data_IF_633920542257
#
_entry.id   IF_633920542257
#
_cell.length_a   1.000
_cell.length_b   1.000
_cell.length_c   1.000
_cell.angle_alpha   90.00
_cell.angle_beta   90.00
_cell.angle_gamma   90.00
#
_symmetry.space_group_name_H-M   'P 1'
#
loop_
_entity.id
_entity.type
_entity.pdbx_description
1 polymer ?
#
# COMPACT_ATOMS: atom_id res chain seq x y z
N UNK A 1 15.21 -34.87 -68.47
CA UNK A 1 15.41 -33.48 -69.78
C UNK A 1 13.78 -32.77 -70.14
N UNK A 2 13.68 -31.91 -69.46
CA UNK A 2 12.38 -31.02 -69.56
C UNK A 2 12.47 -29.95 -68.40
N UNK A 3 12.73 -28.90 -68.49
CA UNK A 3 12.92 -27.39 -69.07
C UNK A 3 11.60 -26.96 -68.26
N UNK A 4 11.98 -26.16 -67.60
CA UNK A 4 11.04 -24.75 -67.04
C UNK A 4 10.33 -24.10 -67.54
N UNK A 5 8.91 -23.42 -66.73
CA UNK A 5 8.80 -21.79 -66.47
C UNK A 5 7.72 -21.54 -65.56
N UNK A 6 8.02 -21.07 -64.71
CA UNK A 6 7.54 -19.11 -64.35
C UNK A 6 5.51 -19.34 -63.75
N UNK A 7 4.72 -19.05 -63.50
CA UNK A 7 4.93 -17.77 -62.23
C UNK A 7 4.02 -16.92 -61.89
N UNK A 8 3.52 -16.48 -60.73
CA UNK A 8 2.64 -15.77 -60.01
C UNK A 8 1.12 -15.56 -61.03
N UNK A 9 0.32 -15.36 -60.18
CA UNK A 9 -0.90 -14.79 -60.22
C UNK A 9 -1.94 -14.78 -58.93
N UNK A 10 -1.83 -13.42 -58.56
CA UNK A 10 -2.68 -12.79 -57.60
C UNK A 10 -4.33 -12.77 -57.75
N UNK A 11 -5.18 -13.28 -57.09
CA UNK A 11 -6.71 -12.51 -57.19
C UNK A 11 -7.06 -13.15 -55.99
N UNK A 12 -7.42 -12.11 -54.77
CA UNK A 12 -9.13 -11.48 -54.63
C UNK A 12 -9.88 -12.56 -54.35
N UNK A 13 -10.23 -12.64 -52.95
CA UNK A 13 -11.68 -11.96 -52.74
C UNK A 13 -12.41 -11.13 -52.27
N UNK A 14 -13.04 -10.61 -52.36
CA UNK A 14 -13.81 -8.69 -51.71
C UNK A 14 -15.09 -9.15 -52.22
N UNK A 15 -16.33 -8.86 -51.37
CA UNK A 15 -17.21 -8.45 -51.91
C UNK A 15 -18.58 -8.68 -49.98
N UNK A 16 -18.47 -7.43 -49.21
CA UNK A 16 -19.13 -6.40 -49.41
C UNK A 16 -20.26 -6.79 -48.25
N UNK A 17 -20.02 -6.60 -46.72
CA UNK A 17 -20.46 -5.27 -45.93
C UNK A 17 -22.30 -4.84 -46.03
N UNK A 18 -22.27 -4.51 -44.72
CA UNK A 18 -23.84 -3.78 -44.31
C UNK A 18 -24.79 -4.12 -43.50
N UNK A 19 -24.93 -4.42 -42.79
CA UNK A 19 -26.19 -4.03 -41.89
C UNK A 19 -26.16 -3.41 -40.10
N UNK A 20 -25.93 -1.96 -40.55
CA UNK A 20 -25.67 -1.07 -39.32
C UNK A 20 -27.17 -0.70 -38.91
N UNK A 21 -27.75 -1.18 -37.58
CA UNK A 21 -28.53 0.54 -37.22
C UNK A 21 -29.82 -0.24 -35.90
N UNK A 22 -29.30 0.62 -34.63
CA UNK A 22 -30.22 0.58 -33.79
C UNK A 22 -30.93 0.41 -33.06
N UNK A 23 -31.07 0.12 -31.64
CA UNK A 23 -31.64 0.76 -30.77
C UNK A 23 -30.98 0.79 -29.58
N UNK A 24 -30.74 2.26 -29.23
CA UNK A 24 -30.10 2.39 -27.81
C UNK A 24 -31.41 2.77 -27.58
N UNK A 25 -31.67 2.46 -25.75
CA UNK A 25 -32.02 2.98 -24.73
C UNK A 25 -31.07 2.26 -23.21
N UNK A 26 -30.18 3.06 -22.86
CA UNK A 26 -30.73 4.36 -21.95
C UNK A 26 -30.89 3.43 -20.29
N UNK A 27 -29.96 3.33 -19.72
CA UNK A 27 -29.67 3.89 -18.11
C UNK A 27 -28.62 4.35 -17.90
N UNK A 28 -28.22 5.44 -18.22
CA UNK A 28 -27.19 6.13 -17.47
C UNK A 28 -27.52 6.13 -15.72
N UNK A 29 -26.90 5.42 -15.21
CA UNK A 29 -26.64 5.58 -13.92
C UNK A 29 -26.05 5.64 -13.35
N UNK A 30 -25.51 7.07 -13.18
CA UNK A 30 -24.48 7.52 -12.30
C UNK A 30 -24.70 6.55 -10.81
N UNK A 31 -24.04 5.37 -10.97
CA UNK A 31 -24.33 5.18 -9.38
C UNK A 31 -23.18 6.20 -8.82
N UNK A 32 -23.85 6.65 -7.61
CA UNK A 32 -23.40 7.48 -6.54
C UNK A 32 -22.79 5.99 -5.47
N UNK A 33 -21.75 5.52 -5.64
CA UNK A 33 -21.19 4.80 -4.89
C UNK A 33 -20.75 5.26 -3.22
N UNK A 34 -21.54 4.73 -2.48
CA UNK A 34 -21.12 5.33 -1.09
C UNK A 34 -20.00 5.16 -0.58
N UNK A 35 -18.72 5.61 0.12
CA UNK A 35 -17.58 5.09 0.65
C UNK A 35 -18.09 4.36 1.57
N UNK A 36 -17.28 3.35 1.62
CA UNK A 36 -17.28 2.29 2.29
C UNK A 36 -17.06 2.83 3.80
N UNK A 37 -18.03 3.11 4.74
CA UNK A 37 -17.74 3.20 6.04
C UNK A 37 -17.43 2.43 6.97
N UNK A 38 -16.25 1.84 7.33
CA UNK A 38 -15.90 0.61 8.35
C UNK A 38 -15.71 1.13 9.58
N UNK A 39 -16.22 2.34 9.99
CA UNK A 39 -16.64 3.04 11.33
C UNK A 39 -18.02 2.19 11.94
N UNK A 40 -18.83 1.48 11.51
CA UNK A 40 -19.40 0.90 12.03
C UNK A 40 -19.54 -0.67 11.96
N UNK A 41 -18.68 -1.39 11.57
CA UNK A 41 -17.78 -2.48 11.51
C UNK A 41 -16.86 -2.86 12.94
N UNK A 42 -16.84 -1.63 13.71
CA UNK A 42 -15.83 -1.38 15.11
C UNK A 42 -16.92 -2.03 16.06
N UNK A 43 -18.56 -1.19 15.52
CA UNK A 43 -19.10 -0.96 16.74
C UNK A 43 -20.15 -2.39 16.94
N UNK A 44 -20.07 -3.22 16.01
CA UNK A 44 -20.92 -4.38 16.36
C UNK A 44 -20.10 -5.64 17.55
N UNK A 45 -19.21 -5.53 18.23
CA UNK A 45 -18.68 -6.49 18.81
C UNK A 45 -19.40 -6.62 20.24
N UNK A 46 -20.46 -5.43 20.69
CA UNK A 46 -20.74 -5.47 21.77
C UNK A 46 -22.74 -5.77 21.60
N UNK A 47 -23.33 -6.82 21.78
CA UNK A 47 -24.21 -7.67 21.85
C UNK A 47 -25.13 -8.87 21.30
N UNK A 48 -24.74 -10.10 21.68
CA UNK A 48 -25.39 -11.01 22.02
C UNK A 48 -25.49 -11.88 23.27
N UNK A 49 -26.14 -11.59 24.72
CA UNK A 49 -26.73 -12.33 24.89
C UNK A 49 -28.18 -12.60 25.58
N UNK A 50 -28.86 -13.31 24.78
CA UNK A 50 -30.63 -13.02 25.50
C UNK A 50 -30.84 -13.75 26.43
N UNK A 51 -31.96 -13.67 27.35
CA UNK A 51 -33.15 -13.85 27.92
C UNK A 51 -32.80 -14.70 29.22
N UNK A 52 -33.34 -14.22 30.35
CA UNK A 52 -33.64 -15.50 31.59
C UNK A 52 -34.43 -14.40 32.72
N UNK A 53 -35.64 -14.33 32.86
CA UNK A 53 -36.52 -14.07 33.90
C UNK A 53 -36.32 -15.10 35.21
N UNK A 54 -35.89 -14.46 36.18
CA UNK A 54 -36.85 -14.74 37.50
C UNK A 54 -36.34 -14.58 38.74
N UNK A 55 -37.20 -14.34 39.32
CA UNK A 55 -37.40 -13.84 40.92
C UNK A 55 -37.34 -14.10 42.10
N UNK A 56 -36.71 -13.62 43.37
CA UNK A 56 -36.28 -14.42 44.37
C UNK A 56 -35.56 -13.35 45.24
N UNK A 57 -36.37 -13.11 46.75
CA UNK A 57 -36.28 -12.14 47.81
C UNK A 57 -34.88 -12.62 48.54
N UNK A 58 -34.37 -11.68 49.40
CA UNK A 58 -34.07 -11.73 50.67
C UNK A 58 -32.80 -11.65 51.18
N UNK A 59 -31.60 -10.60 51.50
CA UNK A 59 -30.96 -10.89 52.81
C UNK A 59 -29.86 -11.42 53.29
N UNK A 60 -28.55 -11.17 53.01
CA UNK A 60 -27.93 -11.06 54.08
C UNK A 60 -26.39 -10.33 54.01
N UNK A 61 -25.86 -9.23 54.84
CA UNK A 61 -24.73 -8.53 55.16
C UNK A 61 -23.63 -9.32 55.03
N UNK A 62 -22.56 -8.96 54.57
CA UNK A 62 -21.69 -8.03 55.06
C UNK A 62 -19.84 -8.93 53.96
N UNK A 63 -19.10 -7.73 53.72
CA UNK A 63 -17.46 -7.43 53.38
C UNK A 63 -17.37 -7.73 51.76
N UNK A 64 -16.80 -6.88 51.14
CA UNK A 64 -15.29 -5.51 51.55
C UNK A 64 -15.35 -5.13 50.41
N UNK A 65 -15.05 -3.80 50.80
CA UNK A 65 -13.70 -3.06 49.60
C UNK A 65 -14.24 -2.51 48.62
N UNK A 66 -14.38 -1.18 49.02
CA UNK A 66 -14.59 0.28 48.20
C UNK A 66 -13.05 0.08 48.07
N UNK A 67 -12.91 0.94 46.29
CA UNK A 67 -12.60 1.77 45.97
C UNK A 67 -11.45 3.02 46.02
N UNK A 68 -11.11 3.27 44.74
CA UNK A 68 -10.21 4.75 45.10
C UNK A 68 -8.69 3.19 44.82
N UNK A 69 -7.34 4.28 43.80
CA UNK A 69 -7.91 5.56 43.26
C UNK A 69 -6.43 6.17 43.12
N UNK A 70 -5.57 6.50 42.30
CA UNK A 70 -3.92 7.38 41.73
C UNK A 70 -3.46 7.38 43.49
N UNK A 71 -2.46 7.36 43.71
CA UNK A 71 -1.70 8.06 44.12
C UNK A 71 -0.62 8.63 43.44
N UNK A 72 -0.33 10.28 43.64
CA UNK A 72 0.54 11.33 43.10
C UNK A 72 1.95 11.52 44.68
N UNK A 73 3.07 11.14 45.27
CA UNK A 73 3.77 11.73 45.93
C UNK A 73 4.07 12.02 47.70
N UNK A 74 4.62 11.98 48.00
CA UNK A 74 5.47 12.69 48.59
C UNK A 74 6.49 12.34 49.56
N UNK A 75 7.62 13.08 49.64
CA UNK A 75 9.11 12.75 50.87
C UNK A 75 9.00 11.99 51.99
N UNK A 76 10.10 11.69 52.71
CA UNK A 76 10.62 12.26 53.92
C UNK A 76 12.75 12.17 53.69
N UNK A 77 12.81 12.49 54.15
CA UNK A 77 14.35 13.54 54.96
C UNK A 77 15.38 12.56 55.56
N UNK A 78 16.26 12.85 55.20
CA UNK A 78 17.49 13.68 55.95
C UNK A 78 18.88 12.26 56.15
N UNK A 79 19.76 13.42 55.83
CA UNK A 79 21.60 13.50 56.41
C UNK A 79 22.30 12.88 56.13
N UNK A 80 24.04 13.18 55.74
CA UNK A 80 25.17 13.06 56.03
C UNK A 80 25.84 12.02 55.17
N UNK A 81 26.72 12.97 54.45
CA UNK A 81 27.96 13.02 54.58
C UNK A 81 29.13 13.49 53.18
N UNK A 82 29.93 14.69 53.55
CA UNK A 82 30.62 15.28 52.60
C UNK A 82 32.38 14.67 52.43
N UNK A 83 32.52 14.76 51.07
CA UNK A 83 33.61 15.33 51.07
C UNK A 83 33.80 15.08 49.19
N UNK A 84 34.58 16.19 48.92
CA UNK A 84 35.63 15.65 47.46
C UNK A 84 34.91 16.45 45.91
N UNK A 85 35.94 17.09 45.58
CA UNK A 85 35.96 18.25 44.29
C UNK A 85 36.56 18.41 43.35
N UNK A 86 35.96 18.68 41.94
CA UNK A 86 36.55 19.39 40.43
C UNK A 86 37.13 17.79 39.69
N UNK A 87 36.31 17.80 38.96
CA UNK A 87 37.08 17.97 37.25
C UNK A 87 35.69 17.26 36.12
N UNK A 88 35.33 18.56 35.64
CA UNK A 88 35.55 19.42 34.40
C UNK A 88 35.50 18.79 33.51
N UNK A 89 34.47 18.30 32.72
CA UNK A 89 34.29 18.22 31.33
C UNK A 89 34.85 17.53 30.25
N UNK A 90 34.00 17.09 29.09
CA UNK A 90 34.26 16.33 27.81
C UNK A 90 33.84 14.50 28.48
N UNK A 91 32.51 14.25 27.66
CA UNK A 91 32.23 13.36 26.70
C UNK A 91 30.95 14.06 26.08
N UNK A 92 30.51 14.91 25.30
CA UNK A 92 29.54 14.91 24.67
C UNK A 92 30.27 14.77 23.28
N UNK A 93 29.68 14.39 21.95
CA UNK A 93 29.66 13.78 20.92
C UNK A 93 30.59 12.63 20.79
N UNK A 94 29.63 11.25 20.65
CA UNK A 94 29.57 10.26 19.71
C UNK A 94 28.08 9.11 19.97
N UNK A 95 26.98 9.73 20.19
CA UNK A 95 25.85 9.34 20.08
C UNK A 95 24.75 9.86 18.61
N UNK A 96 25.28 11.23 18.20
CA UNK A 96 24.59 11.71 17.20
C UNK A 96 24.95 11.28 15.60
N UNK A 97 25.00 10.51 15.28
CA UNK A 97 25.56 9.92 13.95
C UNK A 97 24.91 8.65 13.16
N UNK A 98 23.42 8.35 13.76
CA UNK A 98 22.49 7.23 12.80
C UNK A 98 22.35 8.54 11.42
N UNK A 99 22.62 8.63 10.24
CA UNK A 99 22.48 9.19 9.20
C UNK A 99 20.98 9.43 8.61
N UNK A 100 20.35 10.48 8.69
CA UNK A 100 19.59 11.34 8.60
C UNK A 100 20.50 11.93 6.58
N UNK A 101 19.74 10.59 5.31
CA UNK A 101 20.10 10.82 3.85
C UNK A 101 19.35 11.84 3.61
N UNK A 102 19.98 12.70 3.04
CA UNK A 102 19.16 14.37 2.45
C UNK A 102 18.03 13.60 1.81
N UNK A 103 16.95 14.32 0.93
CA UNK A 103 16.01 14.27 -0.17
C UNK A 103 16.94 13.85 -1.48
N UNK A 104 18.09 14.76 -1.65
CA UNK A 104 18.70 14.44 -2.88
C UNK A 104 19.78 13.03 -2.39
N UNK A 105 19.98 12.22 -1.54
CA UNK A 105 20.56 11.04 -1.47
C UNK A 105 19.23 9.90 -1.30
N UNK A 106 18.29 9.98 -0.60
CA UNK A 106 17.29 8.97 -0.98
C UNK A 106 16.46 9.35 -2.81
N UNK A 107 16.93 10.04 -3.03
CA UNK A 107 16.45 10.16 -4.61
C UNK A 107 17.29 9.51 -5.51
N UNK A 108 18.36 9.81 -5.12
CA UNK A 108 19.50 9.28 -5.68
C UNK A 108 19.65 7.59 -5.57
N UNK A 109 19.42 7.43 -4.51
CA UNK A 109 19.47 5.74 -3.89
C UNK A 109 18.10 4.90 -4.46
N UNK A 110 16.95 5.82 -5.34
CA UNK A 110 15.47 5.34 -5.67
C UNK A 110 16.09 4.93 -7.60
N UNK A 111 16.77 6.14 -7.92
CA UNK A 111 17.07 6.04 -9.20
C UNK A 111 18.00 4.97 -9.72
N UNK A 112 19.25 4.74 -8.41
CA UNK A 112 20.31 3.87 -9.01
C UNK A 112 19.38 2.51 -8.41
N UNK A 113 18.63 2.39 -7.90
CA UNK A 113 17.70 1.07 -7.13
C UNK A 113 16.94 0.98 -8.65
N UNK A 114 16.27 1.79 -9.61
CA UNK A 114 15.90 2.02 -11.15
C UNK A 114 16.79 1.24 -11.79
N UNK A 115 17.89 1.79 -12.05
CA UNK A 115 18.73 1.38 -12.87
C UNK A 115 19.37 0.07 -12.53
N UNK A 116 19.39 -0.41 -11.29
CA UNK A 116 20.23 -1.67 -10.32
C UNK A 116 19.33 -2.73 -11.18
N UNK A 117 17.74 -2.25 -10.82
CA UNK A 117 16.41 -3.36 -10.97
C UNK A 117 16.95 -3.74 -12.98
N UNK A 118 17.10 -2.66 -13.32
CA UNK A 118 17.00 -2.89 -14.87
C UNK A 118 18.59 -4.08 -14.97
N UNK A 119 19.45 -3.02 -14.22
CA UNK A 119 20.93 -4.46 -15.33
C UNK A 119 20.87 -5.38 -14.32
N UNK A 120 20.16 -5.46 -12.98
CA UNK A 120 20.06 -7.30 -12.69
C UNK A 120 18.99 -8.06 -13.62
N UNK A 121 18.07 -7.82 -13.69
CA UNK A 121 17.20 -8.57 -14.95
C UNK A 121 17.83 -8.62 -16.20
N UNK A 122 19.22 -7.59 -16.76
CA UNK A 122 19.86 -8.21 -17.79
C UNK A 122 20.91 -8.95 -17.63
N UNK A 123 20.95 -9.59 -16.01
CA UNK A 123 22.25 -10.42 -15.84
C UNK A 123 22.73 -11.75 -15.08
N UNK A 124 21.11 -11.82 -14.68
CA UNK A 124 20.84 -12.75 -14.00
C UNK A 124 20.53 -14.19 -14.63
N UNK A 125 20.49 -14.09 -16.22
CA UNK A 125 20.03 -15.50 -16.91
C UNK A 125 21.27 -15.55 -18.19
N UNK A 126 21.97 -15.78 -17.91
CA UNK A 126 23.01 -16.66 -18.61
C UNK A 126 22.64 -17.77 -19.01
N UNK A 127 21.21 -17.99 -20.13
CA UNK A 127 20.49 -18.71 -21.20
C UNK A 127 19.64 -18.56 -21.88
N UNK A 128 19.51 -17.07 -22.63
CA UNK A 128 19.10 -16.48 -23.63
C UNK A 128 17.25 -16.24 -23.33
N UNK A 129 17.07 -15.90 -22.53
CA UNK A 129 15.64 -16.35 -22.30
C UNK A 129 15.24 -14.39 -23.31
N UNK A 130 14.03 -14.51 -23.97
CA UNK A 130 14.04 -13.82 -24.67
C UNK A 130 14.14 -12.06 -24.25
N UNK A 131 14.39 -11.04 -24.13
CA UNK A 131 14.79 -9.83 -23.93
C UNK A 131 12.69 -9.32 -24.01
N UNK A 132 12.52 -8.98 -22.95
CA UNK A 132 11.01 -8.62 -23.24
C UNK A 132 11.24 -7.17 -23.62
N UNK A 133 10.36 -6.63 -25.00
CA UNK A 133 10.79 -5.05 -25.58
C UNK A 133 9.87 -4.52 -24.06
N UNK A 134 10.49 -3.44 -24.07
CA UNK A 134 9.60 -2.37 -23.24
C UNK A 134 8.70 -1.93 -23.52
N UNK A 135 7.30 -2.15 -23.26
CA UNK A 135 5.44 -1.51 -23.55
C UNK A 135 5.48 -0.29 -23.61
N UNK A 136 6.76 1.05 -23.21
CA UNK A 136 6.58 2.18 -22.88
C UNK A 136 5.90 2.95 -21.82
N UNK A 137 5.65 1.97 -20.70
CA UNK A 137 5.17 2.64 -19.39
C UNK A 137 6.22 1.93 -18.30
N UNK A 138 6.19 2.71 -17.67
CA UNK A 138 6.80 2.91 -16.25
C UNK A 138 6.14 2.70 -14.80
N UNK A 139 5.99 1.82 -14.45
CA UNK A 139 5.41 1.92 -12.59
C UNK A 139 5.98 1.84 -11.52
N UNK A 140 6.04 2.80 -10.62
CA UNK A 140 6.77 2.76 -9.30
C UNK A 140 5.82 2.11 -8.22
N UNK A 141 6.65 1.29 -7.58
CA UNK A 141 5.91 0.38 -6.87
C UNK A 141 6.76 0.83 -5.51
N UNK A 142 5.69 0.74 -4.25
CA UNK A 142 5.66 1.30 -3.03
C UNK A 142 5.55 0.00 -2.01
N UNK A 143 6.44 -0.65 -1.35
CA UNK A 143 6.31 -1.55 -0.19
C UNK A 143 6.20 -0.87 0.95
N UNK A 144 4.94 -0.78 1.67
CA UNK A 144 4.39 0.27 2.63
C UNK A 144 5.67 -0.17 3.85
N UNK A 145 5.51 1.17 4.80
CA UNK A 145 6.01 0.69 6.27
C UNK A 145 7.85 0.53 5.63
N UNK A 146 8.63 -0.13 6.83
CA UNK A 146 10.20 0.00 6.92
C UNK A 146 10.55 -0.78 7.95
N UNK A 147 11.31 -1.43 8.30
CA UNK A 147 11.62 -2.24 9.88
C UNK A 147 11.64 -1.64 10.93
N UNK A 148 11.85 -0.23 10.81
CA UNK A 148 11.97 0.97 11.69
C UNK A 148 11.31 2.04 11.93
N UNK A 149 10.44 2.47 12.79
CA UNK A 149 9.32 3.99 12.28
C UNK A 149 9.92 5.03 12.43
N UNK A 150 9.80 5.70 12.00
CA UNK A 150 10.17 7.24 11.56
C UNK A 150 9.40 7.97 12.70
N UNK A 151 9.08 8.07 13.86
CA UNK A 151 8.01 8.89 14.78
C UNK A 151 7.74 10.16 14.06
N UNK A 152 9.36 10.90 13.71
CA UNK A 152 9.02 12.02 13.65
C UNK A 152 7.99 12.91 13.14
N UNK A 153 7.90 13.97 12.63
CA UNK A 153 6.29 14.53 11.95
C UNK A 153 7.04 15.32 10.65
N UNK A 154 5.97 15.02 9.28
CA UNK A 154 5.73 15.62 8.49
C UNK A 154 4.50 16.20 8.05
N UNK A 155 4.50 17.20 6.99
CA UNK A 155 3.27 17.78 6.38
C UNK A 155 2.21 16.41 5.72
N UNK A 156 1.19 16.69 6.17
CA UNK A 156 0.27 16.06 5.53
C UNK A 156 0.35 15.78 3.75
N UNK A 157 0.87 17.25 3.39
CA UNK A 157 0.99 17.44 2.07
C UNK A 157 2.07 18.70 1.62
N UNK A 158 2.41 19.16 0.55
CA UNK A 158 2.68 20.26 -0.14
C UNK A 158 2.35 21.72 0.67
N UNK A 159 3.56 22.09 1.55
CA UNK A 159 3.05 23.26 2.42
C UNK A 159 1.96 22.90 3.31
N UNK A 160 1.01 22.11 4.03
CA UNK A 160 0.62 21.93 4.56
C UNK A 160 1.23 22.53 6.06
N UNK A 161 0.01 23.23 7.07
CA UNK A 161 0.35 23.07 8.48
C UNK A 161 -0.05 22.07 9.67
N UNK A 162 -0.78 21.03 9.03
CA UNK A 162 -1.35 19.76 9.08
C UNK A 162 0.02 18.86 9.09
N UNK A 163 0.61 18.46 10.44
CA UNK A 163 1.32 17.28 10.54
C UNK A 163 1.11 15.84 10.45
N UNK A 164 1.88 14.56 10.42
CA UNK A 164 1.54 13.76 11.00
C UNK A 164 2.92 12.78 11.03
N UNK A 165 2.79 11.59 11.46
CA UNK A 165 3.61 11.09 11.64
C UNK A 165 4.91 10.38 10.42
N UNK A 166 5.78 10.45 10.03
CA UNK A 166 6.62 10.48 9.06
C UNK A 166 6.84 9.03 8.43
N UNK A 167 6.69 8.20 9.34
CA UNK A 167 6.57 6.72 8.73
C UNK A 167 6.30 5.61 9.96
N UNK A 168 5.18 5.40 10.52
CA UNK A 168 4.52 4.67 11.42
C UNK A 168 5.28 3.42 11.53
N UNK A 169 4.82 2.51 12.74
CA UNK A 169 5.37 1.45 12.49
C UNK A 169 4.25 0.71 11.97
N UNK A 170 4.28 -0.60 10.91
CA UNK A 170 3.54 -1.19 10.41
C UNK A 170 2.27 -2.59 11.38
N UNK A 171 1.86 -2.69 11.01
CA UNK A 171 0.91 -3.87 12.10
C UNK A 171 1.59 -5.16 11.69
N UNK A 172 1.19 -6.03 12.53
CA UNK A 172 1.68 -7.42 12.98
C UNK A 172 0.38 -8.17 12.63
N UNK A 173 0.94 -9.44 11.64
CA UNK A 173 0.26 -11.08 11.80
C UNK A 173 -0.43 -11.28 13.11
N UNK A 174 -1.24 -11.12 13.15
CA UNK A 174 -1.99 -12.21 14.58
C UNK A 174 -2.07 -13.47 14.52
N UNK A 175 -1.73 -14.25 13.47
CA UNK A 175 -1.29 -15.60 13.43
C UNK A 175 -0.10 -16.14 12.86
N UNK A 176 0.29 -15.08 12.23
CA UNK A 176 1.97 -15.47 11.58
C UNK A 176 2.87 -14.74 12.20
N UNK A 177 2.66 -13.64 13.27
CA UNK A 177 3.62 -13.12 13.49
C UNK A 177 4.79 -11.90 12.69
N UNK A 178 4.45 -11.87 11.36
CA UNK A 178 4.93 -11.24 10.59
C UNK A 178 4.82 -9.69 9.92
N UNK A 179 5.64 -8.92 10.42
CA UNK A 179 5.34 -7.49 10.71
C UNK A 179 4.85 -7.50 8.94
N UNK A 180 4.29 -6.35 8.45
CA UNK A 180 3.55 -5.63 7.45
C UNK A 180 4.61 -5.87 7.03
N UNK A 181 5.81 -4.49 6.99
CA UNK A 181 6.96 -4.23 6.20
C UNK A 181 7.61 -5.38 5.33
N UNK A 182 7.21 -6.67 5.69
CA UNK A 182 8.04 -8.22 5.11
C UNK A 182 6.90 -8.82 4.67
N UNK A 183 6.05 -8.45 4.58
CA UNK A 183 4.67 -8.84 3.52
C UNK A 183 4.21 -7.92 2.57
N UNK A 184 4.30 -6.87 2.45
CA UNK A 184 4.57 -5.69 1.25
C UNK A 184 5.76 -5.54 0.61
N UNK A 185 6.92 -5.79 0.99
CA UNK A 185 8.04 -6.30 0.33
C UNK A 185 8.09 -7.07 -0.27
N UNK A 186 7.31 -8.28 0.34
CA UNK A 186 7.46 -9.59 -0.41
C UNK A 186 6.61 -9.91 -1.83
N UNK A 187 4.94 -8.80 -1.59
CA UNK A 187 4.60 -8.56 -2.99
C UNK A 187 4.86 -7.65 -3.75
N UNK A 188 5.56 -6.97 -3.40
CA UNK A 188 5.98 -5.82 -4.76
C UNK A 188 7.13 -6.78 -5.23
N UNK A 189 8.11 -7.64 -4.51
CA UNK A 189 9.36 -8.26 -5.76
C UNK A 189 8.48 -8.88 -6.70
N UNK A 190 7.27 -9.86 -6.43
CA UNK A 190 6.57 -10.38 -7.17
C UNK A 190 5.78 -9.78 -8.26
N UNK A 191 5.32 -8.64 -7.55
CA UNK A 191 4.69 -7.20 -8.43
C UNK A 191 6.11 -6.57 -9.49
N UNK A 192 6.68 -6.88 -9.00
CA UNK A 192 8.08 -6.77 -9.93
C UNK A 192 8.20 -7.54 -11.03
N UNK A 193 8.52 -8.58 -10.56
CA UNK A 193 8.69 -10.05 -11.80
C UNK A 193 7.53 -9.21 -12.38
N UNK A 194 6.06 -9.90 -12.00
CA UNK A 194 5.37 -9.83 -13.13
C UNK A 194 5.21 -8.69 -14.46
N UNK A 195 4.96 -7.50 -13.87
CA UNK A 195 5.25 -6.22 -14.64
C UNK A 195 6.14 -6.32 -15.06
N UNK A 196 7.69 -6.82 -15.11
CA UNK A 196 8.80 -6.88 -15.80
C UNK A 196 8.51 -7.86 -17.40
N UNK A 197 8.35 -8.90 -16.70
CA UNK A 197 7.80 -10.13 -17.43
C UNK A 197 6.86 -9.35 -18.74
N UNK A 198 6.36 -8.42 -18.59
CA UNK A 198 4.89 -7.95 -19.24
C UNK A 198 5.45 -6.60 -20.25
N UNK A 199 7.01 -6.17 -19.76
CA UNK A 199 7.40 -5.13 -20.88
C UNK A 199 7.48 -4.25 -20.11
N UNK A 200 7.14 -3.72 -19.04
CA UNK A 200 6.91 -2.57 -17.91
C UNK A 200 8.41 -2.14 -17.53
N UNK A 201 8.48 -1.10 -17.47
CA UNK A 201 9.81 -0.83 -16.52
C UNK A 201 9.40 -0.44 -15.34
N UNK A 202 9.65 -1.05 -14.39
CA UNK A 202 9.62 -1.26 -12.82
C UNK A 202 10.40 0.15 -11.95
N UNK A 203 10.13 0.34 -10.82
CA UNK A 203 10.97 1.47 -9.95
C UNK A 203 10.34 0.75 -8.74
N UNK A 204 11.19 0.34 -7.89
CA UNK A 204 11.15 -0.15 -6.26
C UNK A 204 11.29 1.16 -5.93
N UNK A 205 10.44 1.89 -5.21
CA UNK A 205 10.67 2.88 -4.24
C UNK A 205 11.52 2.27 -2.81
N UNK A 206 11.60 1.10 -2.64
CA UNK A 206 12.10 0.49 -1.48
C UNK A 206 12.82 -1.29 -2.08
N UNK A 207 14.04 -1.47 -1.78
CA UNK A 207 14.07 -2.94 -1.50
C UNK A 207 14.62 -3.77 -0.67
N UNK A 208 14.58 -3.01 0.23
CA UNK A 208 14.68 -3.75 1.98
C UNK A 208 14.17 -2.98 2.51
N UNK A 209 13.81 -3.68 4.04
CA UNK A 209 13.40 -3.37 5.25
C UNK A 209 14.17 -2.64 6.01
N UNK A 210 15.35 -2.16 5.81
CA UNK A 210 16.05 -1.86 6.81
C UNK A 210 16.15 -0.31 5.96
N UNK A 211 15.67 0.53 5.48
CA UNK A 211 15.80 1.90 5.24
C UNK A 211 14.76 3.27 6.10
N UNK A 212 14.99 4.21 6.22
CA UNK A 212 14.71 5.44 6.87
C UNK A 212 13.95 6.64 5.43
N UNK A 213 12.62 6.55 5.22
CA UNK A 213 11.91 6.91 4.30
C UNK A 213 10.82 7.21 5.11
N UNK A 214 10.25 8.64 4.74
CA UNK A 214 8.99 9.10 4.92
C UNK A 214 7.70 8.65 4.04
N UNK A 215 6.24 8.99 4.17
CA UNK A 215 6.01 8.74 2.96
C UNK A 215 5.72 9.76 2.41
N UNK A 216 5.95 11.04 2.59
CA UNK A 216 6.39 12.63 1.52
C UNK A 216 7.70 11.49 0.64
N UNK A 217 8.80 11.73 1.32
CA UNK A 217 10.10 10.91 0.53
C UNK A 217 9.63 10.08 -0.36
N UNK A 218 8.96 8.74 0.00
CA UNK A 218 8.22 7.89 -0.35
C UNK A 218 7.84 8.32 -2.20
N UNK A 219 7.00 9.42 -2.25
CA UNK A 219 6.15 10.14 -2.84
C UNK A 219 7.04 10.88 -4.10
N UNK A 220 7.92 11.37 -3.46
CA UNK A 220 9.22 12.36 -3.81
C UNK A 220 9.81 11.55 -5.16
N UNK A 221 10.23 10.44 -4.74
CA UNK A 221 11.25 9.37 -5.51
C UNK A 221 10.17 8.71 -6.24
N UNK A 222 8.88 8.82 -6.55
CA UNK A 222 8.16 8.17 -7.35
C UNK A 222 7.83 9.38 -8.69
N UNK A 223 7.07 10.41 -8.35
CA UNK A 223 7.43 11.59 -8.76
C UNK A 223 8.87 11.62 -9.72
N UNK A 224 9.23 11.19 -9.42
CA UNK A 224 11.00 11.94 -10.05
C UNK A 224 11.91 10.85 -10.58
N UNK A 225 11.20 9.70 -10.72
CA UNK A 225 11.72 8.28 -11.37
C UNK A 225 11.62 8.37 -12.56
N UNK A 226 10.12 8.95 -13.11
CA UNK A 226 9.62 9.27 -14.99
C UNK A 226 8.70 7.89 -14.89
N UNK A 227 8.32 7.33 -13.66
CA UNK A 227 6.73 5.95 -14.05
C UNK A 227 5.69 7.24 -14.16
N UNK A 228 5.03 6.65 -14.92
CA UNK A 228 3.63 6.98 -15.08
C UNK A 228 2.20 6.64 -14.11
N UNK A 229 2.68 5.96 -13.12
CA UNK A 229 1.82 5.68 -11.83
C UNK A 229 2.46 4.90 -11.02
N UNK A 230 1.82 5.48 -9.69
CA UNK A 230 2.45 4.92 -8.51
C UNK A 230 1.89 3.95 -7.94
N UNK A 231 2.04 2.55 -7.27
CA UNK A 231 1.19 1.48 -7.00
C UNK A 231 1.89 1.05 -5.43
N UNK A 232 1.07 1.42 -4.15
CA UNK A 232 1.37 1.46 -2.83
C UNK A 232 1.15 0.30 -2.43
N UNK A 233 1.31 -0.13 -1.87
CA UNK A 233 1.01 -2.05 -1.02
C UNK A 233 1.14 -2.23 0.92
N UNK A 234 -0.10 -1.95 1.19
CA UNK A 234 -0.21 -2.37 2.04
C UNK A 234 -1.46 -3.86 2.69
N UNK A 235 -1.37 -3.43 4.35
CA UNK A 235 -1.89 -4.84 4.94
C UNK A 235 -2.45 -4.26 6.08
N UNK A 236 -3.91 -3.84 5.98
CA UNK A 236 -4.76 -3.50 6.78
C UNK A 236 -4.96 -4.29 8.41
N UNK A 237 -5.03 -3.23 9.34
CA UNK A 237 -5.71 -4.16 10.51
C UNK A 237 -6.54 -3.01 11.26
N UNK A 238 -7.47 -4.14 11.86
CA UNK A 238 -8.37 -3.18 12.94
C UNK A 238 -9.12 -4.08 14.00
N UNK A 239 -9.62 -3.62 14.63
CA UNK A 239 -9.35 -4.00 16.70
C UNK A 239 -10.38 -5.34 16.26
N UNK A 240 -11.69 -5.52 15.14
CA UNK A 240 -12.17 -6.69 15.47
C UNK A 240 -11.87 -8.06 13.86
N UNK A 241 -11.27 -8.49 14.49
CA UNK A 241 -10.48 -9.83 13.84
C UNK A 241 -11.27 -10.14 12.41
N UNK A 242 -12.90 -10.46 12.64
CA UNK A 242 -13.95 -10.55 11.52
C UNK A 242 -14.06 -10.05 10.71
N UNK A 243 -13.27 -8.88 10.54
CA UNK A 243 -13.20 -7.96 8.84
C UNK A 243 -12.39 -8.63 8.32
N UNK A 244 -12.62 -8.90 6.72
CA UNK A 244 -11.04 -9.20 5.82
C UNK A 244 -11.82 -8.43 4.72
N UNK A 245 -10.97 -8.49 3.53
CA UNK A 245 -11.16 -8.36 2.14
C UNK A 245 -9.97 -6.95 1.72
N UNK A 246 -10.22 -6.50 0.22
CA UNK A 246 -9.04 -5.72 0.19
C UNK A 246 -9.79 -4.18 -0.19
N UNK A 247 -9.40 -3.40 0.01
CA UNK A 247 -9.72 -1.99 -0.65
C UNK A 247 -8.49 -1.09 -0.92
N UNK A 248 -9.11 -0.06 -2.31
CA UNK A 248 -7.91 0.44 -2.65
C UNK A 248 -8.33 2.38 -1.87
N UNK A 249 -7.30 2.96 -1.73
CA UNK A 249 -7.13 4.62 -1.53
C UNK A 249 -6.75 5.70 -2.37
N UNK A 250 -7.59 6.61 -2.77
CA UNK A 250 -6.98 7.70 -3.49
C UNK A 250 -7.16 9.19 -2.53
N UNK A 251 -7.19 9.62 -3.51
CA UNK A 251 -7.46 11.70 -3.37
C UNK A 251 -8.82 11.72 -3.46
N UNK A 252 -9.95 12.77 -2.89
CA UNK A 252 -11.15 12.91 -3.30
C UNK A 252 -10.56 14.03 -4.60
N UNK A 253 -12.04 14.32 -5.47
CA UNK A 253 -12.50 15.19 -6.50
C UNK A 253 -12.13 16.63 -6.06
N UNK A 254 -11.76 17.08 -4.82
CA UNK A 254 -11.85 18.49 -4.05
C UNK A 254 -10.37 18.13 -3.32
N UNK A 255 -9.71 17.16 -3.37
CA UNK A 255 -8.27 17.70 -2.75
C UNK A 255 -7.38 18.59 -2.87
N UNK A 256 -7.20 19.37 -2.14
CA UNK A 256 -6.58 20.73 -2.20
C UNK A 256 -5.18 20.61 -2.71
N UNK A 257 -4.44 19.63 -2.74
CA UNK A 257 -2.82 19.48 -3.12
C UNK A 257 -2.50 18.96 -4.74
N UNK A 258 -4.02 17.58 -5.11
CA UNK A 258 -4.15 16.86 -6.56
C UNK A 258 -4.95 16.48 -6.61
N UNK A 259 -6.18 16.90 -6.61
CA UNK A 259 -7.00 16.90 -7.22
C UNK A 259 -7.21 16.95 -8.89
N UNK A 260 -6.28 17.39 -9.48
CA UNK A 260 -6.50 17.08 -10.76
C UNK A 260 -5.63 15.30 -11.38
N UNK A 261 -5.42 14.66 -10.17
CA UNK A 261 -4.86 13.37 -10.55
C UNK A 261 -6.32 12.53 -9.94
N UNK A 262 -7.77 12.77 -9.62
CA UNK A 262 -8.73 12.12 -9.04
C UNK A 262 -9.33 10.95 -9.90
N UNK A 263 -9.89 11.80 -11.30
CA UNK A 263 -10.27 10.85 -12.04
C UNK A 263 -9.45 9.54 -12.43
N UNK A 264 -8.08 9.62 -13.03
CA UNK A 264 -6.84 9.21 -13.10
C UNK A 264 -6.67 7.96 -12.15
N UNK A 265 -6.57 8.41 -10.45
CA UNK A 265 -6.28 7.31 -9.66
C UNK A 265 -7.02 6.45 -9.22
N UNK A 266 -8.07 7.30 -9.33
CA UNK A 266 -9.90 6.56 -9.08
C UNK A 266 -9.76 5.27 -9.75
N UNK A 267 -9.70 5.52 -10.97
CA UNK A 267 -9.69 4.75 -11.87
C UNK A 267 -8.82 3.60 -12.17
N UNK A 268 -7.41 4.00 -11.65
CA UNK A 268 -6.47 2.96 -11.37
C UNK A 268 -6.62 2.39 -9.80
N UNK A 269 -7.42 2.58 -9.23
CA UNK A 269 -7.51 2.16 -7.88
C UNK A 269 -8.56 1.04 -7.86
N UNK A 270 -9.89 1.58 -8.78
CA UNK A 270 -11.28 0.87 -8.87
C UNK A 270 -10.49 -0.54 -9.69
N UNK A 271 -9.50 -0.24 -10.49
CA UNK A 271 -9.16 -1.34 -11.51
C UNK A 271 -8.37 -2.70 -11.37
N UNK A 272 -7.73 -2.13 -9.46
CA UNK A 272 -6.71 -2.79 -8.93
C UNK A 272 -7.19 -3.18 -8.16
N UNK A 273 -8.31 -2.74 -7.20
CA UNK A 273 -9.08 -3.81 -6.31
C UNK A 273 -10.01 -4.85 -6.70
N UNK A 274 -10.81 -4.30 -7.84
CA UNK A 274 -12.01 -5.34 -8.82
C UNK A 274 -11.24 -6.21 -9.15
N UNK A 275 -9.52 -6.36 -9.60
CA UNK A 275 -8.61 -7.35 -10.13
C UNK A 275 -8.40 -8.58 -9.43
N UNK A 276 -7.62 -7.74 -8.01
CA UNK A 276 -7.05 -8.66 -7.05
C UNK A 276 -8.27 -9.20 -6.15
N UNK A 277 -9.49 -8.92 -6.00
CA UNK A 277 -10.62 -9.23 -5.56
C UNK A 277 -10.98 -10.50 -6.14
N UNK A 278 -11.14 -10.17 -7.51
CA UNK A 278 -11.32 -11.47 -8.60
C UNK A 278 -10.27 -12.62 -8.80
N UNK A 279 -8.78 -12.15 -9.01
CA UNK A 279 -8.25 -12.88 -8.70
C UNK A 279 -8.12 -14.19 -7.22
N UNK A 280 -8.15 -13.70 -6.75
CA UNK A 280 -8.00 -13.90 -4.87
C UNK A 280 -9.25 -14.44 -4.48
N UNK A 281 -10.64 -13.64 -4.50
CA UNK A 281 -11.56 -14.49 -3.74
C UNK A 281 -11.99 -13.71 -2.94
N UNK A 282 -11.05 -12.83 -2.09
CA UNK A 282 -11.40 -11.82 -0.69
C UNK A 282 -12.64 -11.20 -1.42
N UNK A 283 -13.14 -10.08 -0.30
CA UNK A 283 -13.95 -9.64 -0.53
C UNK A 283 -13.63 -8.46 -0.74
N UNK A 284 -14.27 -7.86 -1.98
CA UNK A 284 -13.94 -6.18 -2.71
C UNK A 284 -14.42 -5.70 -1.20
N UNK A 285 -13.86 -4.27 -0.95
CA UNK A 285 -15.21 -3.18 -0.08
C UNK A 285 -14.40 -2.02 -1.07
N UNK A 286 -14.04 -2.04 -2.47
CA UNK A 286 -14.25 -1.28 -2.94
C UNK A 286 -12.71 -0.24 -2.90
N UNK A 287 -13.39 1.61 -3.25
CA UNK A 287 -12.07 2.56 -2.87
C UNK A 287 -12.94 3.94 -2.33
N UNK A 288 -11.92 3.86 -1.45
CA UNK A 288 -12.25 4.84 -0.61
C UNK A 288 -11.11 6.22 -0.85
N UNK A 289 -11.94 7.36 -0.10
CA UNK A 289 -10.82 8.55 -1.00
C UNK A 289 -10.95 9.35 0.63
N UNK A 290 -10.15 9.82 0.14
CA UNK A 290 -9.50 10.60 1.68
C UNK A 290 -8.21 11.95 1.33
N UNK A 291 -8.36 12.94 1.96
CA UNK A 291 -7.41 14.31 2.08
C UNK A 291 -6.38 14.39 2.81
N UNK A 292 -6.40 13.14 3.93
CA UNK A 292 -5.76 13.65 5.07
C UNK A 292 -4.43 12.81 4.84
N UNK A 293 -3.69 12.22 4.07
CA UNK A 293 -2.79 11.04 3.84
C UNK A 293 -1.96 11.43 3.15
N UNK A 294 -0.30 11.98 3.50
CA UNK A 294 0.87 12.41 3.07
C UNK A 294 1.01 11.02 2.26
N UNK A 295 1.11 10.22 2.03
CA UNK A 295 0.45 9.06 0.98
C UNK A 295 0.50 9.30 -0.06
N UNK A 296 -0.42 10.14 0.37
CA UNK A 296 -1.47 10.24 -1.33
C UNK A 296 -1.08 12.08 -1.76
N UNK A 297 -1.62 12.75 -1.08
CA UNK A 297 -1.06 13.82 -1.26
C UNK A 297 0.15 14.88 -1.61
N UNK A 298 1.54 14.57 -1.74
CA UNK A 298 2.65 14.56 -2.12
C UNK A 298 2.76 13.70 -3.42
N UNK A 299 1.62 12.85 -4.06
CA UNK A 299 2.09 12.66 -5.24
C UNK A 299 1.37 13.54 -6.58
N UNK A 300 2.67 13.75 -7.24
CA UNK A 300 2.31 14.41 -8.90
C UNK A 300 1.94 13.71 -10.11
N UNK A 301 1.55 12.14 -10.02
CA UNK A 301 1.42 11.06 -10.84
C UNK A 301 0.42 9.96 -10.09
N UNK A 302 -0.24 9.40 -10.83
CA UNK A 302 -1.41 8.75 -10.10
C UNK A 302 -1.20 8.01 -9.73
N UNK A 303 -1.82 7.40 -8.33
CA UNK A 303 -1.69 7.07 -7.17
C UNK A 303 -2.90 5.89 -6.60
N UNK A 304 -2.63 4.45 -6.65
CA UNK A 304 -3.22 3.76 -5.95
C UNK A 304 -2.83 3.72 -4.15
N UNK A 305 -3.22 3.28 -3.55
CA UNK A 305 -3.13 2.85 -1.52
C UNK A 305 -3.84 1.45 -1.75
N UNK A 306 -2.83 0.24 -2.18
CA UNK A 306 -3.79 -0.50 -1.95
C UNK A 306 -3.77 -1.67 -0.26
N UNK A 307 -4.82 -1.84 0.03
CA UNK A 307 -4.98 -2.41 1.34
C UNK A 307 -4.78 -3.67 0.51
N UNK A 308 -4.25 -4.86 0.84
CA UNK A 308 -4.35 -6.35 0.15
C UNK A 308 -5.52 -7.21 0.89
N UNK A 309 -5.49 -6.71 2.43
CA UNK A 309 -5.99 -7.82 3.08
C UNK A 309 -6.00 -7.22 4.76
N UNK A 310 -6.65 -7.60 5.59
CA UNK A 310 -6.37 -7.68 7.47
C UNK A 310 -5.44 -8.34 7.68
N UNK A 311 -4.14 -7.90 8.49
CA UNK A 311 -3.52 -8.65 9.36
C UNK A 311 -3.93 -9.08 10.24
N UNK A 312 -5.22 -8.08 11.03
CA UNK A 312 -5.64 -8.43 12.08
C UNK A 312 -6.74 -9.64 12.04
N UNK A 313 -6.75 -9.96 10.75
CA UNK A 313 -8.00 -11.61 10.41
C UNK A 313 -6.96 -12.31 10.29
N UNK A 314 -7.34 -13.56 10.88
CA UNK A 314 -5.97 -14.80 11.10
C UNK A 314 -6.28 -15.63 9.77
N UNK A 315 -7.05 -15.73 8.90
CA UNK A 315 -7.39 -15.90 7.45
C UNK A 315 -6.46 -15.52 6.50
N UNK A 316 -6.94 -14.28 6.44
CA UNK A 316 -5.84 -13.07 5.78
C UNK A 316 -4.76 -13.29 6.08
N UNK A 317 -3.90 -12.96 6.99
CA UNK A 317 -2.90 -13.31 7.74
C UNK A 317 -2.19 -14.64 6.81
N UNK A 318 -2.31 -15.47 7.57
CA UNK A 318 -2.27 -16.91 6.79
C UNK A 318 -2.24 -16.88 5.59
N UNK A 319 -2.79 -16.41 4.68
CA UNK A 319 -2.99 -16.43 2.90
C UNK A 319 -1.97 -15.58 2.75
N UNK A 320 -1.72 -14.34 3.29
CA UNK A 320 -0.76 -13.00 2.95
C UNK A 320 0.85 -13.51 3.69
N UNK A 321 0.80 -15.15 3.56
CA UNK A 321 2.39 -15.82 4.33
C UNK A 321 2.50 -16.84 2.88
N UNK A 322 1.09 -17.05 2.57
CA UNK A 322 0.93 -18.00 1.09
C UNK A 322 1.77 -17.54 -0.22
N UNK A 323 2.76 -17.87 -1.27
CA UNK A 323 3.57 -18.01 -1.97
C UNK A 323 2.29 -17.97 -2.99
N UNK A 324 1.73 -18.58 -3.11
CA UNK A 324 0.51 -18.42 -4.19
C UNK A 324 -0.60 -17.45 -4.39
N UNK A 325 -0.96 -17.23 -2.99
CA UNK A 325 -1.82 -15.90 -2.70
C UNK A 325 -1.25 -14.88 -3.07
N UNK A 326 0.11 -14.51 -2.92
CA UNK A 326 0.99 -13.34 -3.19
C UNK A 326 1.27 -13.16 -4.58
N UNK A 327 1.27 -14.66 -4.62
CA UNK A 327 1.41 -14.31 -6.64
C UNK A 327 -0.43 -13.76 -7.42
N UNK A 328 -1.31 -14.48 -6.49
CA UNK A 328 -2.80 -13.58 -7.29
C UNK A 328 -2.61 -12.75 -7.11
N UNK A 329 -2.61 -12.27 -5.95
CA UNK A 329 -2.24 -10.63 -5.56
C UNK A 329 -1.49 -10.03 -6.65
N UNK A 330 -0.21 -9.77 -7.33
CA UNK A 330 0.57 -9.22 -8.09
C UNK A 330 0.36 -9.75 -9.40
N UNK A 331 -0.51 -11.01 -9.77
CA UNK A 331 -1.20 -10.97 -11.47
C UNK A 331 -2.37 -10.48 -11.31
N UNK A 332 -3.51 -10.03 -10.48
CA UNK A 332 -3.79 -9.32 -10.29
C UNK A 332 -3.91 -7.93 -10.49
N UNK A 333 -3.00 -7.13 -9.66
CA UNK A 333 -2.69 -5.79 -9.49
C UNK A 333 -2.34 -5.39 -11.21
N UNK A 334 -0.99 -6.78 -11.63
CA UNK A 334 -0.54 -6.31 -13.12
C UNK A 334 -1.42 -6.54 -14.30
N UNK A 335 -2.69 -7.38 -14.28
CA UNK A 335 -3.86 -7.23 -15.09
C UNK A 335 -4.54 -6.05 -14.72
N UNK A 336 -4.63 -5.42 -13.95
CA UNK A 336 -5.02 -3.99 -13.54
C UNK A 336 -4.42 -2.86 -14.45
N UNK A 337 -3.13 -3.40 -13.97
CA UNK A 337 -2.22 -2.47 -14.79
C UNK A 337 -3.00 -2.34 -16.70
N UNK A 338 -2.51 -3.51 -16.90
CA UNK A 338 -2.52 -3.75 -18.66
C UNK A 338 -3.58 -2.64 -19.13
N UNK A 339 -4.79 -3.20 -18.14
CA UNK A 339 -6.20 -2.19 -18.50
C UNK A 339 -6.19 -1.18 -17.98
N UNK A 340 -5.89 -0.48 -17.20
CA UNK A 340 -5.45 1.00 -17.00
C UNK A 340 -4.56 1.19 -18.34
N UNK A 341 -3.82 0.87 -18.47
CA UNK A 341 -2.76 1.54 -20.32
C UNK A 341 -3.72 1.30 -21.34
N UNK A 342 -4.33 0.05 -21.25
CA UNK A 342 -4.94 0.08 -22.72
C UNK A 342 -6.16 0.99 -22.68
N UNK A 343 -6.94 1.73 -22.10
CA UNK A 343 -7.23 2.70 -22.15
C UNK A 343 -6.76 4.59 -22.24
N UNK A 344 -5.38 4.22 -23.26
CA UNK A 344 -4.56 5.89 -23.39
C UNK A 344 -4.60 6.35 -22.03
N UNK A 345 -4.89 5.99 -20.89
CA UNK A 345 -4.15 6.68 -19.77
C UNK A 345 -2.40 7.27 -19.75
#
# INVERSE_FOLDING_TARGET
>A
MSRMKKGNGLLRFLISAVFFALVLSGCNGTRKYEAVDLSSETAAAESESGSGEEQGTENSDEADLQALGNPAGEMMSADQAAESSQDAESVSESEEMASEMSEEESVAAARESAAEAYTAAANDDAETAPEVPFNGHTVAIDAGHQAKANTSKEPIGPSSSTMKTKMPEGSVGTASGVPEYEVTLAVAKKLETELTNRGYHVVMIRTSNDVNMSSAERSVAANQSGADILIRLHADSMDNSGVYGALATCMTAQNPYNASLHDKSYNLSKKIVDTVCGTTGTKNRGVQETDSSSDINWCEIPVCVLEMGFLSNPDEDTWLQDDGYRGKIASGIAGAVDAYFAEGN
#
